data_IF_822157826721
#
_entry.id   IF_822157826721
#
_cell.length_a   1.000
_cell.length_b   1.000
_cell.length_c   1.000
_cell.angle_alpha   90.00
_cell.angle_beta   90.00
_cell.angle_gamma   90.00
#
_symmetry.space_group_name_H-M   'P 1'
#
loop_
_entity.id
_entity.type
_entity.pdbx_description
1 polymer ?
#
# COMPACT_ATOMS: atom_id res chain seq x y z
N UNK A 1 29.54 9.05 32.28
CA UNK A 1 28.64 8.23 33.52
C UNK A 1 27.47 8.89 33.28
N UNK A 2 26.27 7.84 33.50
CA UNK A 2 24.79 8.46 32.81
C UNK A 2 25.00 7.85 31.16
N UNK A 3 24.45 6.78 30.88
CA UNK A 3 23.11 6.72 31.13
C UNK A 3 22.00 5.10 31.13
N UNK A 4 22.21 4.62 32.39
CA UNK A 4 21.81 3.07 32.41
C UNK A 4 20.44 2.86 33.16
N UNK A 5 19.81 4.32 33.38
CA UNK A 5 18.34 4.13 34.04
C UNK A 5 17.72 4.04 32.99
N UNK A 6 17.55 4.25 31.36
CA UNK A 6 16.76 4.26 30.48
C UNK A 6 16.09 2.88 30.09
N UNK A 7 17.31 2.02 29.54
CA UNK A 7 17.39 0.79 29.26
C UNK A 7 16.65 0.12 30.17
N UNK A 8 17.08 -0.16 31.47
CA UNK A 8 16.18 -0.96 32.16
C UNK A 8 14.76 -0.76 32.16
N UNK A 9 14.57 0.54 32.35
CA UNK A 9 13.24 1.24 32.36
C UNK A 9 12.04 0.19 31.01
N UNK A 10 12.88 0.05 29.83
CA UNK A 10 12.40 -0.47 28.75
C UNK A 10 11.89 -1.82 28.54
N UNK A 11 12.88 -2.43 29.37
CA UNK A 11 13.54 -3.96 29.85
C UNK A 11 12.73 -4.25 30.86
N UNK A 12 12.45 -3.26 31.95
CA UNK A 12 11.13 -3.80 33.05
C UNK A 12 9.59 -3.35 32.17
N UNK A 13 9.49 -2.54 30.85
CA UNK A 13 8.37 -2.82 30.77
C UNK A 13 7.69 -3.75 29.97
N UNK A 14 9.09 -4.32 29.28
CA UNK A 14 8.63 -5.35 28.32
C UNK A 14 7.96 -6.61 28.98
N UNK A 15 8.89 -6.79 30.29
CA UNK A 15 8.58 -8.15 31.09
C UNK A 15 7.16 -8.12 31.35
N UNK A 16 6.77 -6.63 31.76
CA UNK A 16 5.59 -6.37 32.93
C UNK A 16 4.48 -6.94 31.85
N UNK A 17 4.54 -6.44 30.64
CA UNK A 17 3.51 -6.98 29.33
C UNK A 17 3.18 -8.30 28.62
N UNK A 18 4.69 -9.20 28.71
CA UNK A 18 4.83 -10.09 28.54
C UNK A 18 3.96 -10.86 29.60
N UNK A 19 4.18 -10.59 30.90
CA UNK A 19 3.30 -11.71 31.90
C UNK A 19 1.91 -11.72 32.15
N UNK A 20 1.72 -10.18 32.00
CA UNK A 20 0.49 -9.48 31.88
C UNK A 20 -0.32 -10.35 30.99
N UNK A 21 0.21 -10.87 29.79
CA UNK A 21 -0.97 -11.22 28.71
C UNK A 21 -1.32 -12.68 28.98
N UNK A 22 -1.07 -13.39 30.19
CA UNK A 22 -1.57 -14.55 30.76
C UNK A 22 -2.87 -14.62 31.54
N UNK A 23 -3.62 -13.74 31.22
CA UNK A 23 -4.83 -13.49 31.71
C UNK A 23 -5.72 -12.39 31.42
N UNK A 24 -6.47 -12.01 30.28
CA UNK A 24 -7.51 -11.85 30.16
C UNK A 24 -8.08 -12.05 28.50
N UNK A 25 -9.25 -12.69 28.39
CA UNK A 25 -10.07 -12.73 26.86
C UNK A 25 -10.70 -11.57 26.78
N UNK A 26 -10.27 -10.56 25.52
CA UNK A 26 -11.26 -9.57 24.74
C UNK A 26 -10.00 -9.09 23.93
N UNK A 27 -11.03 -9.18 22.71
CA UNK A 27 -10.76 -8.33 21.44
C UNK A 27 -10.20 -7.64 21.45
N UNK A 28 -9.66 -7.45 19.85
CA UNK A 28 -9.53 -6.27 18.94
C UNK A 28 -7.65 -5.63 19.21
N UNK A 29 -7.29 -5.87 17.76
CA UNK A 29 -6.42 -4.80 17.75
C UNK A 29 -5.29 -5.14 17.96
N UNK A 30 -4.88 -6.30 18.12
CA UNK A 30 -2.68 -6.32 17.78
C UNK A 30 -2.44 -5.27 16.68
N UNK A 31 -2.41 -4.19 16.74
CA UNK A 31 -1.68 -3.41 16.17
C UNK A 31 0.11 -3.71 16.20
N UNK A 32 0.27 -4.41 14.96
CA UNK A 32 1.50 -4.94 15.02
C UNK A 32 2.67 -4.31 15.59
N UNK A 33 3.14 -4.54 16.41
CA UNK A 33 4.24 -3.69 16.96
C UNK A 33 5.77 -3.35 15.95
N UNK A 34 5.42 -4.07 14.71
CA UNK A 34 6.61 -3.70 13.44
C UNK A 34 6.04 -2.26 12.88
N UNK A 35 5.30 -1.79 12.66
CA UNK A 35 3.98 -0.71 11.88
C UNK A 35 4.57 0.26 13.47
N UNK A 36 4.92 0.17 14.16
CA UNK A 36 5.01 0.87 15.33
C UNK A 36 6.62 1.48 15.63
N UNK A 37 7.65 0.95 15.08
CA UNK A 37 8.77 0.77 14.94
C UNK A 37 9.66 1.34 13.81
N UNK A 38 8.62 0.93 12.61
CA UNK A 38 9.39 1.74 11.62
C UNK A 38 8.62 3.36 11.64
N UNK A 39 7.54 3.52 11.83
CA UNK A 39 7.02 4.77 11.72
C UNK A 39 7.63 6.11 12.66
N UNK A 40 8.46 4.99 13.67
CA UNK A 40 9.12 6.21 14.82
C UNK A 40 10.70 6.11 14.16
N UNK A 41 10.96 5.37 12.89
CA UNK A 41 12.52 4.93 12.76
C UNK A 41 12.95 5.80 11.54
N UNK A 42 12.96 7.40 11.89
CA UNK A 42 12.84 8.60 10.47
C UNK A 42 13.59 8.17 9.61
N UNK A 43 14.26 6.87 9.21
CA UNK A 43 14.95 6.83 7.84
C UNK A 43 14.10 6.65 6.40
N UNK A 44 14.13 7.39 6.34
CA UNK A 44 12.45 7.86 5.11
C UNK A 44 13.01 7.76 3.93
N UNK A 45 13.23 7.24 3.00
CA UNK A 45 14.19 7.26 1.42
C UNK A 45 14.31 5.52 1.04
N UNK A 46 14.27 4.32 1.70
CA UNK A 46 14.54 3.05 1.24
C UNK A 46 13.15 2.41 1.98
N UNK A 47 12.66 2.45 3.25
CA UNK A 47 12.21 1.83 4.03
C UNK A 47 10.24 2.38 3.85
N UNK A 48 9.80 3.10 3.31
CA UNK A 48 8.69 3.22 2.87
C UNK A 48 7.73 2.54 1.83
N UNK A 49 9.18 2.63 0.52
CA UNK A 49 8.09 2.01 -0.65
C UNK A 49 7.43 0.12 -0.37
N UNK A 50 8.72 -0.28 0.70
CA UNK A 50 8.52 -1.77 1.14
C UNK A 50 7.29 -1.86 1.96
N UNK A 51 6.45 -0.77 2.73
CA UNK A 51 5.52 -0.85 3.77
C UNK A 51 4.04 -1.14 2.85
N UNK A 52 4.09 -0.25 1.78
CA UNK A 52 3.20 -0.65 0.98
C UNK A 52 3.05 -2.08 0.20
N UNK A 53 3.58 -2.22 -0.26
CA UNK A 53 4.11 -3.70 -0.61
C UNK A 53 3.44 -4.53 0.14
N UNK A 54 4.26 -4.65 1.54
CA UNK A 54 4.33 -5.84 2.21
C UNK A 54 3.12 -5.78 3.19
N UNK A 55 1.98 -4.48 3.28
CA UNK A 55 1.06 -4.18 3.65
C UNK A 55 -0.03 -4.98 2.86
N UNK A 56 0.28 -4.99 1.76
CA UNK A 56 -0.58 -5.10 0.93
C UNK A 56 -0.73 -7.34 0.40
N UNK A 57 0.68 -7.36 0.62
CA UNK A 57 0.68 -9.20 0.68
C UNK A 57 0.13 -9.34 1.61
N UNK A 58 0.40 -9.07 3.10
CA UNK A 58 0.25 -9.86 4.27
C UNK A 58 -1.51 -9.72 4.19
N UNK A 59 -2.11 -8.78 3.19
CA UNK A 59 -3.49 -8.83 3.64
C UNK A 59 -3.90 -9.11 1.89
N UNK A 60 -3.08 -10.41 1.59
CA UNK A 60 -3.48 -11.44 0.69
C UNK A 60 -4.28 -10.46 -0.83
N UNK A 61 -3.88 -9.65 -0.91
CA UNK A 61 -4.34 -8.16 -2.09
C UNK A 61 -3.05 -8.56 -2.94
N UNK A 62 -3.68 -8.74 -4.52
CA UNK A 62 -2.47 -9.21 -5.28
C UNK A 62 -2.45 -7.51 -6.12
N UNK A 63 -1.43 -7.27 -6.42
CA UNK A 63 -0.84 -5.92 -7.09
C UNK A 63 0.19 -5.80 -8.65
N UNK A 64 0.24 -4.93 -8.87
CA UNK A 64 1.16 -5.09 -10.42
C UNK A 64 2.06 -3.17 -10.17
N UNK A 65 3.54 -3.31 -10.57
CA UNK A 65 4.00 -2.09 -10.57
C UNK A 65 3.68 -1.46 -11.88
N UNK A 66 2.79 -0.52 -12.26
CA UNK A 66 2.66 0.46 -13.61
C UNK A 66 4.16 0.83 -14.18
N UNK A 67 4.45 0.80 -14.76
CA UNK A 67 5.81 1.65 -15.72
C UNK A 67 5.53 2.31 -17.05
N UNK A 68 5.32 3.72 -16.84
CA UNK A 68 5.14 4.26 -18.35
C UNK A 68 6.35 4.88 -19.21
N UNK A 69 5.77 4.60 -20.33
CA UNK A 69 7.23 4.44 -21.37
C UNK A 69 6.67 5.64 -22.09
N UNK A 70 8.00 6.70 -21.95
CA UNK A 70 8.01 8.26 -22.93
C UNK A 70 7.51 7.30 -24.25
N UNK A 71 8.50 6.64 -24.68
CA UNK A 71 8.78 6.43 -25.80
C UNK A 71 7.29 5.79 -26.91
N UNK A 72 7.04 5.05 -25.71
CA UNK A 72 5.47 4.56 -26.48
C UNK A 72 4.18 5.29 -26.65
N UNK A 73 4.50 6.04 -25.35
CA UNK A 73 3.32 6.60 -25.03
C UNK A 73 2.24 5.78 -23.92
N UNK A 74 2.53 4.71 -23.65
CA UNK A 74 1.65 3.37 -22.80
C UNK A 74 2.29 3.28 -21.06
N UNK A 75 1.26 2.45 -20.61
CA UNK A 75 1.83 2.40 -19.37
C UNK A 75 1.81 0.98 -19.64
N UNK A 76 2.97 -0.36 -19.09
CA UNK A 76 3.01 -1.62 -18.75
C UNK A 76 3.24 -2.11 -17.28
N UNK A 77 2.55 -3.04 -17.34
CA UNK A 77 2.06 -3.72 -16.05
C UNK A 77 2.00 -5.22 -16.68
N UNK A 78 2.48 -5.89 -15.32
CA UNK A 78 2.28 -7.61 -15.32
C UNK A 78 1.09 -8.20 -14.47
N UNK A 79 0.19 -9.15 -14.63
CA UNK A 79 -0.90 -9.85 -13.88
C UNK A 79 -0.71 -11.12 -14.53
N UNK A 80 0.32 -11.92 -13.47
CA UNK A 80 0.61 -13.77 -13.27
C UNK A 80 1.14 -13.53 -14.48
N UNK A 81 2.58 -13.38 -14.29
CA UNK A 81 3.19 -13.08 -15.57
C UNK A 81 3.06 -12.65 -17.09
N UNK A 82 1.79 -12.13 -17.44
CA UNK A 82 1.56 -11.58 -18.36
C UNK A 82 1.48 -10.38 -18.69
N UNK A 83 2.22 -9.56 -19.43
CA UNK A 83 1.86 -8.10 -19.86
C UNK A 83 1.02 -7.54 -20.52
N UNK A 84 0.64 -6.50 -19.92
CA UNK A 84 0.11 -5.33 -20.48
C UNK A 84 0.28 -3.89 -20.53
N UNK A 85 -0.38 -3.87 -21.91
CA UNK A 85 -0.09 -2.38 -22.15
C UNK A 85 -1.37 -1.33 -22.53
N UNK A 86 -1.33 -0.59 -21.79
CA UNK A 86 -2.96 0.66 -22.06
C UNK A 86 -1.98 1.42 -22.57
N UNK A 87 -2.18 1.82 -23.59
CA UNK A 87 -1.85 3.80 -24.39
C UNK A 87 -2.76 4.84 -23.03
N UNK A 88 -1.82 5.35 -23.08
CA UNK A 88 -1.92 6.76 -21.70
C UNK A 88 -3.50 7.76 -22.09
N UNK A 89 -3.97 7.39 -23.21
CA UNK A 89 -5.42 8.04 -23.37
C UNK A 89 -6.93 7.29 -22.94
N UNK A 90 -6.21 5.86 -22.91
CA UNK A 90 -7.47 4.84 -22.32
C UNK A 90 -7.72 5.06 -20.96
N UNK A 91 -9.33 5.66 -20.96
CA UNK A 91 -10.13 5.55 -19.69
C UNK A 91 -9.27 6.41 -18.22
N UNK A 92 -9.07 5.59 -17.17
CA UNK A 92 -8.51 5.97 -15.94
C UNK A 92 -6.70 6.19 -16.39
N UNK A 93 -6.30 5.65 -17.34
CA UNK A 93 -4.90 6.09 -17.79
C UNK A 93 -4.55 7.49 -18.00
N UNK A 94 -5.93 8.12 -18.71
CA UNK A 94 -5.57 9.61 -19.20
C UNK A 94 -5.44 10.71 -17.69
N UNK A 95 -5.78 10.37 -16.95
CA UNK A 95 -5.97 11.00 -15.59
C UNK A 95 -4.57 10.32 -14.68
N UNK A 96 -4.40 9.27 -14.86
CA UNK A 96 -2.87 8.48 -14.55
C UNK A 96 -1.51 9.23 -15.08
N UNK A 97 -1.70 9.57 -15.60
CA UNK A 97 -0.65 10.17 -16.63
C UNK A 97 -0.46 11.83 -16.34
N UNK A 98 -1.53 12.24 -16.18
CA UNK A 98 -1.39 13.75 -15.57
C UNK A 98 -0.54 13.79 -13.83
N UNK A 99 -1.73 12.69 -12.97
CA UNK A 99 -1.09 12.46 -11.58
C UNK A 99 0.41 11.97 -11.43
N UNK A 100 0.90 11.16 -12.48
CA UNK A 100 2.58 10.80 -12.21
C UNK A 100 3.57 11.76 -12.07
N UNK A 101 3.05 12.75 -12.77
CA UNK A 101 3.57 13.88 -13.26
C UNK A 101 3.89 15.06 -11.52
N UNK A 102 3.41 14.56 -10.59
CA UNK A 102 3.18 15.36 -9.24
C UNK A 102 3.59 14.55 -8.14
N UNK A 103 4.36 15.09 -7.43
CA UNK A 103 5.10 14.31 -6.26
C UNK A 103 4.05 14.17 -4.95
N UNK A 104 2.53 14.19 -5.36
CA UNK A 104 1.70 13.80 -4.19
C UNK A 104 1.11 12.32 -4.04
N UNK A 105 0.79 11.88 -3.32
CA UNK A 105 0.72 10.49 -3.32
C UNK A 105 -0.97 10.54 -3.47
N UNK A 106 -1.63 9.72 -4.32
CA UNK A 106 -2.98 10.38 -5.11
C UNK A 106 -3.19 8.49 -5.18
N UNK A 107 -4.76 8.04 -4.67
CA UNK A 107 -5.35 6.95 -4.63
C UNK A 107 -6.75 7.40 -5.90
N UNK A 108 -6.57 6.22 -6.50
CA UNK A 108 -7.67 6.20 -7.61
C UNK A 108 -8.52 5.22 -7.33
N UNK A 109 -9.70 5.25 -6.83
CA UNK A 109 -10.75 4.19 -6.66
C UNK A 109 -11.52 4.29 -7.79
N UNK A 110 -11.64 2.95 -8.21
CA UNK A 110 -12.42 2.56 -9.20
C UNK A 110 -11.95 2.45 -10.67
N UNK A 111 -10.57 2.30 -10.53
CA UNK A 111 -9.73 2.14 -11.51
C UNK A 111 -10.05 1.84 -12.74
N UNK A 112 -10.38 2.57 -14.01
CA UNK A 112 -10.99 1.30 -15.13
C UNK A 112 -12.58 0.52 -14.72
N UNK A 113 -13.07 0.53 -13.93
CA UNK A 113 -14.35 0.11 -13.28
C UNK A 113 -15.39 -0.37 -14.61
N UNK A 114 -15.24 1.28 -15.06
CA UNK A 114 -16.23 1.98 -16.39
C UNK A 114 -16.08 1.28 -17.77
N UNK A 115 -14.71 0.72 -17.87
CA UNK A 115 -14.34 0.74 -18.95
C UNK A 115 -14.00 -1.17 -18.97
N UNK A 116 -13.53 -1.97 -20.69
CA UNK A 116 -13.53 -3.90 -20.48
C UNK A 116 -12.50 -4.11 -20.33
N UNK A 117 -11.53 -2.83 -19.79
CA UNK A 117 -9.99 -3.13 -19.22
C UNK A 117 -10.39 -4.10 -17.82
N UNK A 118 -11.63 -3.49 -17.15
CA UNK A 118 -12.08 -4.56 -15.90
C UNK A 118 -12.14 -6.30 -16.40
N UNK A 119 -12.87 -6.26 -17.24
CA UNK A 119 -13.45 -7.20 -17.82
C UNK A 119 -11.95 -8.27 -18.28
N UNK A 120 -11.20 -7.75 -18.65
CA UNK A 120 -9.72 -8.14 -18.88
C UNK A 120 -9.20 -9.02 -17.78
N UNK A 121 -8.95 -8.32 -16.46
CA UNK A 121 -8.50 -8.68 -15.84
C UNK A 121 -8.89 -9.72 -15.28
N UNK A 122 -10.85 -9.95 -15.11
CA UNK A 122 -11.47 -10.81 -14.09
C UNK A 122 -10.73 -12.29 -14.84
N UNK A 123 -10.03 -12.60 -15.63
CA UNK A 123 -9.90 -14.08 -15.99
C UNK A 123 -8.33 -14.33 -15.36
N UNK A 124 -7.88 -13.15 -14.90
CA UNK A 124 -6.34 -13.29 -14.21
C UNK A 124 -6.33 -13.19 -12.36
N UNK A 125 -7.37 -12.73 -12.21
CA UNK A 125 -7.39 -12.46 -10.39
C UNK A 125 -8.92 -13.25 -10.13
N UNK A 126 -8.31 -14.82 -9.11
CA UNK A 126 -9.12 -15.81 -9.16
C UNK A 126 -10.55 -15.31 -7.97
N UNK A 127 -10.35 -14.14 -7.56
CA UNK A 127 -11.56 -13.65 -6.67
C UNK A 127 -12.10 -12.14 -7.08
N UNK A 128 -13.58 -12.18 -6.34
CA UNK A 128 -13.43 -10.90 -6.66
C UNK A 128 -13.08 -9.56 -6.09
N UNK A 129 -12.85 -8.57 -6.87
CA UNK A 129 -12.12 -7.48 -6.97
C UNK A 129 -12.79 -5.74 -6.84
N UNK A 130 -12.21 -5.34 -6.42
CA UNK A 130 -12.42 -3.65 -6.76
C UNK A 130 -10.86 -3.06 -7.64
N UNK A 131 -10.76 -2.74 -8.38
CA UNK A 131 -9.34 -2.22 -8.89
C UNK A 131 -9.47 -0.95 -8.97
N UNK A 132 -7.96 -0.77 -8.06
CA UNK A 132 -7.65 0.34 -7.60
C UNK A 132 -6.08 0.86 -8.38
N UNK A 133 -6.30 2.23 -8.64
CA UNK A 133 -4.22 2.95 -8.53
C UNK A 133 -3.75 3.42 -7.66
N UNK A 134 -3.03 3.51 -6.95
CA UNK A 134 -1.79 4.19 -6.29
C UNK A 134 -1.17 4.80 -7.18
N UNK A 135 -1.08 5.97 -7.05
CA UNK A 135 0.38 6.71 -7.75
C UNK A 135 1.38 7.49 -6.86
N UNK A 136 2.29 7.81 -6.70
CA UNK A 136 2.76 8.84 -5.68
C UNK A 136 4.48 8.53 -5.67
N UNK A 137 5.14 9.15 -5.14
CA UNK A 137 6.68 8.94 -4.81
C UNK A 137 7.00 8.03 -6.16
N UNK A 138 7.00 8.60 -7.66
CA UNK A 138 7.89 8.06 -8.58
C UNK A 138 7.00 6.77 -8.79
N UNK A 139 6.46 6.13 -8.53
CA UNK A 139 5.52 4.83 -8.55
C UNK A 139 4.58 4.56 -8.81
N UNK A 140 3.97 3.66 -9.53
CA UNK A 140 2.22 3.56 -9.76
C UNK A 140 2.10 2.25 -9.58
N UNK A 141 0.93 1.69 -8.91
CA UNK A 141 0.59 0.25 -8.68
C UNK A 141 -0.77 -0.14 -8.40
N UNK A 142 -1.54 -0.99 -9.56
CA UNK A 142 -2.44 -1.37 -9.79
C UNK A 142 -2.68 -2.27 -8.72
N UNK A 143 -3.55 -2.33 -8.36
CA UNK A 143 -4.39 -3.10 -7.02
C UNK A 143 -5.33 -3.51 -7.17
N UNK A 144 -5.53 -4.82 -7.08
CA UNK A 144 -7.06 -5.55 -6.82
C UNK A 144 -7.57 -6.27 -5.42
N UNK A 145 -8.23 -5.02 -5.14
CA UNK A 145 -8.61 -4.99 -3.72
C UNK A 145 -9.65 -5.97 -3.60
N UNK A 146 -9.67 -7.25 -2.54
CA UNK A 146 -10.80 -7.95 -2.63
C UNK A 146 -12.25 -7.53 -2.05
N UNK A 147 -12.96 -7.57 -2.67
CA UNK A 147 -14.74 -7.25 -2.24
C UNK A 147 -14.67 -7.30 -0.70
N UNK A 148 -15.40 -6.29 -0.04
CA UNK A 148 -15.17 -6.65 1.42
C UNK A 148 -13.85 -6.11 2.56
N UNK A 149 -13.02 -5.80 1.63
CA UNK A 149 -11.66 -5.36 2.51
C UNK A 149 -11.81 -3.96 2.79
N UNK A 150 -12.61 -3.43 3.46
CA UNK A 150 -13.13 -1.87 3.87
C UNK A 150 -11.82 -1.67 4.50
N UNK A 151 -11.01 -2.20 5.48
CA UNK A 151 -10.19 -1.69 6.08
C UNK A 151 -8.79 -1.37 5.82
N UNK A 152 -8.50 -2.19 4.58
CA UNK A 152 -7.31 -2.26 3.30
C UNK A 152 -7.45 -0.61 2.92
N UNK A 153 -8.71 -0.61 2.36
CA UNK A 153 -9.12 0.73 1.59
C UNK A 153 -8.87 1.87 2.76
N UNK A 154 -9.41 1.84 3.83
CA UNK A 154 -9.46 3.19 4.39
C UNK A 154 -8.00 3.08 5.02
N UNK A 155 -7.20 2.21 5.15
CA UNK A 155 -5.52 2.28 5.22
C UNK A 155 -4.64 3.13 4.10
N UNK A 156 -5.35 2.56 2.95
CA UNK A 156 -5.01 3.04 1.87
C UNK A 156 -5.03 4.61 1.94
N UNK A 157 -6.18 5.39 1.93
CA UNK A 157 -6.30 6.32 2.06
C UNK A 157 -5.70 7.04 3.08
N UNK A 158 -5.51 6.52 4.23
CA UNK A 158 -4.81 7.53 5.64
C UNK A 158 -3.58 6.91 5.56
N UNK A 159 -2.97 6.09 4.26
CA UNK A 159 -1.35 6.35 3.90
C UNK A 159 -1.25 7.04 2.98
N UNK A 160 -2.36 7.59 2.33
CA UNK A 160 -1.96 9.22 1.26
C UNK A 160 -2.74 10.25 1.92
N UNK A 161 -2.99 10.06 2.76
CA UNK A 161 -3.12 11.46 3.73
C UNK A 161 -2.02 12.19 4.77
N UNK A 162 -1.00 10.85 5.16
CA UNK A 162 -0.05 11.11 6.11
C UNK A 162 1.13 11.25 5.49
N UNK A 163 1.15 11.17 3.98
CA UNK A 163 2.59 11.60 3.29
C UNK A 163 2.74 12.70 2.60
N UNK A 164 1.37 13.59 3.00
CA UNK A 164 0.84 15.06 2.50
C UNK A 164 1.73 16.00 3.50
N UNK A 165 1.53 15.18 4.85
CA UNK A 165 1.81 16.46 6.19
C UNK A 165 3.42 16.14 6.38
N UNK A 166 3.98 15.28 5.53
CA UNK A 166 5.85 15.05 5.64
C UNK A 166 6.75 15.70 4.67
N UNK A 167 5.87 17.05 3.32
CA UNK A 167 6.37 17.65 2.66
C UNK A 167 6.75 19.11 2.99
#
# INVERSE_FOLDING_TARGET
MANHNTEESIISTLVDETYRVSGDEGSNSKLDLSTYFELKSGNRNEANDHLLEDTLVRNGVSFSLIQYSQKTSCFHFNIQEQQFSCPRNWGSFSELHREISFDRLKLMEGFNSDHFIDELFSGLVEYEYETICFCGNRESYLIFLPKGKEDVLNWLRKYCESGEVAA
#
